data_IF_677945230065
#
_entry.id   IF_677945230065
#
_cell.length_a   1.000
_cell.length_b   1.000
_cell.length_c   1.000
_cell.angle_alpha   90.00
_cell.angle_beta   90.00
_cell.angle_gamma   90.00
#
_symmetry.space_group_name_H-M   'P 1'
#
loop_
_entity.id
_entity.type
_entity.pdbx_description
1 polymer ?
#
# COMPACT_ATOMS: atom_id res chain seq x y z
N UNK A 1 34.67 -1.42 -7.16
CA UNK A 1 33.78 -1.92 -8.36
C UNK A 1 32.66 -1.14 -8.04
N UNK A 2 32.74 -0.58 -9.67
CA UNK A 2 31.05 -0.21 -9.94
C UNK A 2 30.09 -0.86 -9.91
N UNK A 3 29.03 -0.94 -9.36
CA UNK A 3 27.87 -1.27 -9.23
C UNK A 3 27.05 -1.40 -10.75
N UNK A 4 26.89 -2.28 -11.68
CA UNK A 4 26.58 -2.42 -12.52
C UNK A 4 24.65 -2.47 -12.62
N UNK A 5 24.50 -1.78 -13.57
CA UNK A 5 22.55 -1.60 -13.49
C UNK A 5 22.23 -2.90 -13.89
N UNK A 6 21.30 -3.88 -13.73
CA UNK A 6 20.29 -4.38 -13.90
C UNK A 6 18.92 -4.43 -14.06
N UNK A 7 18.65 -5.04 -14.64
CA UNK A 7 16.76 -5.33 -14.76
C UNK A 7 16.36 -5.54 -13.13
N UNK A 8 15.35 -4.79 -12.72
CA UNK A 8 15.18 -5.23 -10.96
C UNK A 8 13.32 -5.09 -11.34
N UNK A 9 12.59 -6.19 -11.12
CA UNK A 9 11.33 -6.01 -10.58
C UNK A 9 10.83 -6.07 -8.88
N UNK A 10 10.55 -4.89 -8.56
CA UNK A 10 10.65 -4.67 -7.15
C UNK A 10 8.94 -4.66 -6.60
N UNK A 11 8.59 -5.49 -6.08
CA UNK A 11 7.44 -5.96 -5.33
C UNK A 11 7.11 -5.35 -3.59
N UNK A 12 6.08 -4.84 -3.84
CA UNK A 12 5.58 -4.57 -2.48
C UNK A 12 4.33 -5.95 -2.57
N UNK A 13 4.06 -6.46 -1.47
CA UNK A 13 3.14 -7.61 -0.65
C UNK A 13 2.29 -7.22 0.19
N UNK A 14 1.16 -7.37 0.05
CA UNK A 14 0.42 -6.69 1.67
C UNK A 14 0.77 -8.70 2.73
N UNK A 15 -0.01 -9.11 3.77
CA UNK A 15 0.01 -9.58 5.01
C UNK A 15 -0.38 -11.17 4.13
N UNK A 16 -1.23 -10.99 2.88
CA UNK A 16 -1.89 -12.04 2.88
C UNK A 16 -1.05 -12.38 1.59
N UNK A 17 0.05 -12.33 1.02
CA UNK A 17 0.91 -12.09 0.12
C UNK A 17 0.34 -11.15 -1.31
N UNK A 18 -0.70 -10.23 -1.20
CA UNK A 18 -1.01 -10.10 -2.56
C UNK A 18 0.06 -8.51 -2.49
N UNK A 19 0.80 -8.97 -4.04
CA UNK A 19 1.32 -7.41 -4.59
C UNK A 19 0.13 -6.35 -4.49
N UNK A 20 0.64 -5.11 -4.20
CA UNK A 20 -0.09 -3.99 -4.12
C UNK A 20 0.58 -2.86 -4.79
N UNK A 21 1.93 -2.61 -4.77
CA UNK A 21 2.73 -2.16 -5.96
C UNK A 21 3.79 -2.96 -6.46
N UNK A 22 4.33 -2.69 -7.27
CA UNK A 22 5.46 -3.26 -8.34
C UNK A 22 5.98 -2.41 -9.15
N UNK A 23 7.20 -2.12 -9.22
CA UNK A 23 8.03 -1.06 -10.76
C UNK A 23 9.26 -2.39 -11.07
N UNK A 24 9.23 -2.00 -12.33
CA UNK A 24 9.99 -3.19 -13.23
C UNK A 24 10.96 -1.51 -13.71
N UNK A 25 12.43 -1.63 -13.27
CA UNK A 25 13.37 -1.09 -13.80
C UNK A 25 14.68 -1.40 -13.58
N UNK A 26 15.12 -1.18 -14.74
CA UNK A 26 16.79 -1.14 -15.03
C UNK A 26 17.72 -0.12 -14.32
N UNK A 27 18.01 -0.66 -12.81
CA UNK A 27 18.81 0.26 -12.16
C UNK A 27 20.00 -0.48 -11.28
N UNK A 28 21.17 0.21 -10.46
CA UNK A 28 21.59 -0.47 -9.44
C UNK A 28 21.11 -1.05 -8.51
N UNK A 29 21.61 -1.93 -7.54
CA UNK A 29 21.15 -2.53 -6.40
C UNK A 29 20.89 -1.81 -5.17
N UNK A 30 21.27 -0.57 -5.40
CA UNK A 30 20.89 0.05 -4.11
C UNK A 30 19.71 1.47 -4.49
N UNK A 31 19.93 1.47 -5.69
CA UNK A 31 18.64 1.94 -6.32
C UNK A 31 17.31 1.44 -6.17
N UNK A 32 17.49 -0.23 -6.55
CA UNK A 32 16.69 -1.31 -6.59
C UNK A 32 15.76 -0.98 -4.61
N UNK A 33 16.52 -1.36 -3.86
CA UNK A 33 16.77 -1.55 -2.09
C UNK A 33 16.15 0.00 -1.94
N UNK A 34 16.24 1.25 -2.45
CA UNK A 34 15.26 2.64 -2.36
C UNK A 34 14.11 2.35 -2.78
N UNK A 35 13.83 2.07 -4.07
CA UNK A 35 12.67 1.93 -4.15
C UNK A 35 11.65 0.86 -3.19
N UNK A 36 12.49 -0.17 -2.99
CA UNK A 36 11.46 -1.06 -1.60
C UNK A 36 11.21 -0.52 -0.87
N UNK A 37 12.07 0.24 -0.20
CA UNK A 37 11.98 0.89 0.86
C UNK A 37 10.52 2.14 0.80
N UNK A 38 10.36 2.95 -0.31
CA UNK A 38 10.13 3.86 -0.90
C UNK A 38 8.61 3.06 -0.96
N UNK A 39 8.31 2.20 -1.41
CA UNK A 39 7.34 1.58 -1.77
C UNK A 39 6.42 1.26 -0.45
N UNK A 40 7.18 0.73 0.66
CA UNK A 40 6.59 0.44 2.04
C UNK A 40 6.30 1.64 2.84
N UNK A 41 6.75 2.60 2.36
CA UNK A 41 6.65 4.06 3.01
C UNK A 41 5.07 4.66 2.59
N UNK A 42 5.19 4.52 0.96
CA UNK A 42 3.94 4.49 0.66
C UNK A 42 2.43 3.50 1.26
N UNK A 43 2.96 2.16 1.00
CA UNK A 43 2.03 1.98 1.77
C UNK A 43 1.64 2.07 3.50
N UNK A 44 2.92 2.10 4.35
CA UNK A 44 2.22 2.90 5.70
C UNK A 44 1.72 4.45 5.97
N UNK A 45 1.77 5.18 4.83
CA UNK A 45 0.93 6.27 4.82
C UNK A 45 -0.03 6.64 4.06
N UNK A 46 -0.31 5.61 3.70
CA UNK A 46 -1.77 5.28 2.30
C UNK A 46 -3.16 5.83 3.30
N UNK A 47 -3.99 7.19 2.83
CA UNK A 47 -5.12 7.70 3.72
C UNK A 47 -5.52 6.40 4.13
N UNK A 48 -6.23 6.22 5.22
CA UNK A 48 -7.32 5.49 6.07
C UNK A 48 -7.96 4.99 5.05
N UNK A 49 -8.79 5.94 4.33
CA UNK A 49 -9.78 5.49 3.43
C UNK A 49 -9.27 4.43 2.13
N UNK A 50 -7.86 3.71 2.27
CA UNK A 50 -7.29 2.92 1.56
C UNK A 50 -7.23 1.47 2.11
N UNK A 51 -7.08 2.25 3.52
CA UNK A 51 -6.43 0.95 4.72
C UNK A 51 -8.05 -0.08 4.78
N UNK A 52 -9.37 0.44 4.83
CA UNK A 52 -10.41 -0.38 4.52
C UNK A 52 -10.76 -0.74 3.04
N UNK A 53 -10.39 -2.50 2.91
CA UNK A 53 -10.97 -3.00 2.11
C UNK A 53 -12.75 -3.51 3.50
N UNK A 54 -12.82 -2.70 3.64
CA UNK A 54 -14.42 -2.68 4.37
C UNK A 54 -15.38 -2.90 3.64
N UNK A 55 -15.78 -3.91 2.72
CA UNK A 55 -17.15 -4.48 1.95
C UNK A 55 -18.46 -2.86 2.85
N UNK A 56 -18.71 -1.91 2.10
CA UNK A 56 -19.37 -1.15 2.34
C UNK A 56 -20.78 -2.28 2.07
N UNK A 57 -21.00 -3.45 2.78
CA UNK A 57 -22.04 -4.19 2.88
C UNK A 57 -22.92 -3.60 3.73
N UNK A 58 -23.85 -2.93 3.59
CA UNK A 58 -25.24 -2.47 4.22
C UNK A 58 -24.99 -2.16 5.55
N UNK A 59 -25.23 -0.80 5.80
CA UNK A 59 -26.81 -0.42 6.14
C UNK A 59 -26.78 -1.02 7.48
N UNK A 60 -26.57 -0.71 8.78
CA UNK A 60 -26.99 -0.79 10.27
C UNK A 60 -26.77 1.11 10.99
N UNK A 61 -28.34 1.70 10.76
CA UNK A 61 -28.65 2.85 11.96
C UNK A 61 -27.80 3.55 12.48
N UNK A 62 -28.35 5.15 11.67
CA UNK A 62 -28.13 5.86 12.24
C UNK A 62 -29.66 6.29 13.28
N UNK A 63 -29.80 5.56 14.59
CA UNK A 63 -30.66 5.89 16.35
C UNK A 63 -30.24 7.31 16.38
N UNK A 64 -31.13 8.37 15.52
CA UNK A 64 -30.89 9.42 16.58
C UNK A 64 -32.58 8.79 17.13
N UNK A 65 -32.36 8.50 18.48
CA UNK A 65 -33.47 8.34 19.67
C UNK A 65 -33.18 9.88 20.12
N UNK A 66 -34.45 10.10 19.83
CA UNK A 66 -35.38 11.14 21.24
C UNK A 66 -34.33 12.68 21.23
N UNK A 67 -34.81 13.48 20.52
CA UNK A 67 -35.77 14.46 21.94
C UNK A 67 -36.63 14.93 21.59
N UNK A 68 -37.76 14.55 22.62
CA UNK A 68 -39.07 14.93 22.87
C UNK A 68 -38.79 15.71 24.18
N UNK A 69 -39.02 16.88 23.75
CA UNK A 69 -39.62 18.24 24.72
C UNK A 69 -39.83 19.26 24.00
#
# INVERSE_FOLDING_TARGET
MMESSKEWNVQFLDVNGNVKYQISQTCTESKAVTLARKLEQMWRTRPANERSSKKQSKLVAIRSRKNLL
#
